data_IF_047513318069
#
_entry.id   IF_047513318069
#
_cell.length_a   1.000
_cell.length_b   1.000
_cell.length_c   1.000
_cell.angle_alpha   90.00
_cell.angle_beta   90.00
_cell.angle_gamma   90.00
#
_symmetry.space_group_name_H-M   'P 1'
#
loop_
_entity.id
_entity.type
_entity.pdbx_description
1 polymer ?
#
# COMPACT_ATOMS: atom_id res chain seq x y z
N UNK A 1 -10.57 -19.50 18.47
CA UNK A 1 -10.74 -18.33 17.42
C UNK A 1 -9.18 -17.91 17.19
N UNK A 2 -9.54 -18.56 15.94
CA UNK A 2 -8.21 -17.77 14.93
C UNK A 2 -8.59 -16.28 15.10
N UNK A 3 -7.02 -15.49 15.71
CA UNK A 3 -7.31 -14.07 15.59
C UNK A 3 -6.59 -13.88 13.76
N UNK A 4 -8.11 -13.05 13.29
CA UNK A 4 -7.29 -12.64 11.71
C UNK A 4 -6.59 -11.79 11.75
N UNK A 5 -5.44 -12.08 11.38
CA UNK A 5 -3.83 -11.02 11.13
C UNK A 5 -4.59 -9.54 10.37
N UNK A 6 -4.09 -8.31 10.72
CA UNK A 6 -4.54 -7.25 9.96
C UNK A 6 -3.47 -7.37 8.56
N UNK A 7 -4.22 -6.88 7.85
CA UNK A 7 -4.15 -7.08 6.01
C UNK A 7 -3.20 -6.34 5.87
N UNK A 8 -2.00 -5.75 5.45
CA UNK A 8 -1.05 -4.61 4.59
C UNK A 8 -1.40 -5.22 3.13
N UNK A 9 -1.34 -4.40 2.27
CA UNK A 9 -1.96 -4.07 0.79
C UNK A 9 -0.56 -3.82 0.27
N UNK A 10 -0.65 -4.07 -0.89
CA UNK A 10 -0.04 -3.43 -1.99
C UNK A 10 -0.53 -3.65 -2.89
N UNK A 11 -0.67 -2.37 -4.10
CA UNK A 11 -1.53 -2.52 -5.33
C UNK A 11 -1.03 -1.57 -6.27
N UNK A 12 -0.56 -2.83 -7.27
CA UNK A 12 0.39 -2.32 -8.25
C UNK A 12 1.20 -2.74 -9.60
N UNK A 13 1.89 -2.42 -10.33
CA UNK A 13 2.56 -3.54 -11.55
C UNK A 13 4.07 -3.50 -10.47
N UNK A 14 4.66 -4.47 -10.55
CA UNK A 14 5.76 -5.06 -9.59
C UNK A 14 6.70 -4.52 -10.68
N UNK A 15 7.24 -3.29 -10.85
CA UNK A 15 8.55 -3.03 -11.36
C UNK A 15 9.17 -2.27 -10.49
N UNK A 16 10.71 -1.96 -10.54
CA UNK A 16 11.42 -1.31 -9.68
C UNK A 16 10.90 0.20 -8.98
N UNK A 17 10.60 0.68 -9.56
CA UNK A 17 10.23 2.09 -9.45
C UNK A 17 9.08 2.10 -8.17
N UNK A 18 8.45 0.99 -8.49
CA UNK A 18 7.22 0.64 -7.42
C UNK A 18 7.73 0.25 -6.00
N UNK A 19 9.16 -0.56 -5.86
CA UNK A 19 9.69 -0.33 -4.58
C UNK A 19 9.38 -1.23 -3.71
N UNK A 20 8.56 -2.54 -4.06
CA UNK A 20 8.13 -3.68 -3.63
C UNK A 20 9.43 -4.68 -2.54
N UNK A 21 10.20 -4.47 -3.52
CA UNK A 21 11.42 -4.99 -2.48
C UNK A 21 11.57 -4.62 -1.01
N UNK A 22 11.65 -3.22 -1.36
CA UNK A 22 11.78 -2.56 0.43
C UNK A 22 10.79 -2.92 1.38
N UNK A 23 9.25 -2.83 0.43
CA UNK A 23 8.35 -3.31 1.35
C UNK A 23 8.30 -4.81 1.90
N UNK A 24 8.96 -5.88 0.90
CA UNK A 24 9.00 -7.20 1.65
C UNK A 24 10.04 -7.13 2.65
N UNK A 25 11.51 -6.30 2.19
CA UNK A 25 12.34 -5.92 3.11
C UNK A 25 11.95 -5.44 4.93
N UNK A 26 10.66 -4.51 4.31
CA UNK A 26 10.42 -4.12 6.05
C UNK A 26 9.26 -5.30 6.52
N UNK A 27 9.06 -5.94 6.26
CA UNK A 27 8.25 -7.16 6.48
C UNK A 27 9.40 -7.76 7.87
N UNK A 28 10.47 -8.18 7.35
CA UNK A 28 11.21 -9.05 7.97
C UNK A 28 11.41 -8.17 8.99
N UNK A 29 11.80 -6.65 9.19
CA UNK A 29 12.31 -6.34 10.71
C UNK A 29 10.87 -5.65 10.97
N UNK A 30 10.15 -5.58 10.78
CA UNK A 30 8.46 -5.61 11.90
C UNK A 30 8.45 -5.85 12.67
N UNK A 31 7.85 -5.21 13.90
CA UNK A 31 7.66 -5.65 15.45
C UNK A 31 6.00 -6.34 15.10
N UNK A 32 5.51 -5.47 14.54
CA UNK A 32 3.81 -6.57 14.31
C UNK A 32 3.89 -7.55 13.35
N UNK A 33 2.38 -8.41 14.06
CA UNK A 33 2.19 -9.69 13.08
C UNK A 33 1.18 -9.39 12.42
N UNK A 34 1.28 -9.08 10.73
CA UNK A 34 0.05 -9.02 9.59
C UNK A 34 0.53 -9.59 8.32
N UNK A 35 -0.43 -10.50 7.90
CA UNK A 35 0.03 -10.45 6.32
C UNK A 35 0.29 -9.47 5.55
N UNK A 36 1.20 -9.73 4.62
CA UNK A 36 1.71 -8.92 3.48
C UNK A 36 0.82 -9.01 2.14
N UNK A 37 -0.20 -8.69 1.35
CA UNK A 37 -0.63 -9.01 0.39
C UNK A 37 -0.32 -8.23 -1.14
N UNK A 38 0.16 -8.55 -1.69
CA UNK A 38 0.79 -8.26 -3.34
C UNK A 38 -0.08 -8.39 -4.23
N UNK A 39 -0.92 -7.37 -4.96
CA UNK A 39 -1.67 -7.66 -5.82
C UNK A 39 -0.97 -6.72 -6.92
N UNK A 40 -0.49 -7.96 -7.91
CA UNK A 40 -0.07 -6.82 -8.92
C UNK A 40 1.07 -8.53 -9.76
N UNK A 41 1.36 -7.83 -11.08
CA UNK A 41 1.69 -8.30 -11.83
C UNK A 41 3.31 -7.61 -12.65
N UNK A 42 4.43 -7.94 -12.89
CA UNK A 42 5.49 -7.42 -13.49
C UNK A 42 6.57 -8.44 -13.76
N UNK A 43 7.89 -7.11 -14.16
CA UNK A 43 9.24 -8.19 -14.60
C UNK A 43 10.02 -8.43 -13.39
N UNK A 44 9.31 -8.18 -11.95
CA UNK A 44 9.63 -8.11 -10.88
C UNK A 44 8.90 -9.08 -10.03
N UNK A 45 7.63 -10.19 -10.50
CA UNK A 45 6.88 -10.56 -9.58
C UNK A 45 7.73 -12.25 -9.51
N UNK A 46 8.24 -13.11 -10.39
CA UNK A 46 9.05 -14.15 -10.22
C UNK A 46 10.62 -13.54 -9.25
N UNK A 47 11.28 -13.06 -9.29
CA UNK A 47 11.85 -12.55 -8.43
C UNK A 47 11.67 -12.74 -7.03
N UNK A 48 10.62 -11.40 -6.89
CA UNK A 48 9.79 -10.89 -5.39
C UNK A 48 9.62 -12.19 -4.95
N UNK A 49 8.79 -13.25 -5.73
CA UNK A 49 8.37 -14.46 -4.72
C UNK A 49 9.06 -15.34 -4.86
N UNK A 50 10.48 -15.83 -5.43
CA UNK A 50 11.68 -16.46 -5.12
C UNK A 50 12.55 -16.17 -4.28
N UNK A 51 12.85 -14.61 -3.63
CA UNK A 51 13.06 -14.23 -2.59
C UNK A 51 12.61 -14.33 -1.57
N UNK A 52 11.50 -14.03 -1.44
CA UNK A 52 10.26 -14.25 -0.50
C UNK A 52 10.11 -16.11 -0.17
N UNK A 53 10.68 -16.62 -0.87
CA UNK A 53 10.43 -18.42 -0.40
C UNK A 53 11.90 -18.65 -0.05
N UNK A 54 12.82 -18.40 -0.80
CA UNK A 54 14.64 -18.41 -0.16
C UNK A 54 14.87 -18.08 1.05
N UNK A 55 14.05 -16.80 1.54
CA UNK A 55 14.65 -16.08 2.83
C UNK A 55 13.57 -16.29 3.92
N UNK A 56 12.71 -17.63 3.27
CA UNK A 56 11.41 -18.51 4.59
C UNK A 56 10.84 -16.33 5.00
N UNK A 57 10.19 -15.61 4.37
CA UNK A 57 9.52 -14.53 5.00
C UNK A 57 7.65 -14.81 4.98
N UNK A 58 7.74 -15.01 6.19
CA UNK A 58 6.33 -15.76 6.55
C UNK A 58 4.88 -14.73 5.68
N UNK A 59 3.65 -15.23 5.99
CA UNK A 59 2.56 -13.94 5.83
C UNK A 59 2.95 -13.62 4.58
N UNK A 60 3.54 -13.67 3.70
CA UNK A 60 3.63 -13.06 2.25
C UNK A 60 3.23 -13.40 1.20
N UNK A 61 1.87 -12.72 0.54
CA UNK A 61 0.75 -13.44 -0.39
C UNK A 61 0.80 -12.77 -1.70
N UNK A 62 1.19 -13.09 -2.54
CA UNK A 62 1.22 -13.03 -4.30
C UNK A 62 0.15 -13.76 -4.89
N UNK A 63 -0.84 -12.25 -5.51
CA UNK A 63 -2.03 -12.46 -6.21
C UNK A 63 -1.88 -12.41 -7.77
N UNK A 64 -1.13 -12.04 -8.10
CA UNK A 64 -1.06 -11.57 -9.15
C UNK A 64 -1.80 -10.83 -9.87
N UNK A 65 -1.80 -9.93 -11.22
CA UNK A 65 -2.85 -9.23 -11.34
C UNK A 65 -4.44 -9.43 -10.84
N UNK A 66 -5.11 -8.86 -10.29
CA UNK A 66 -6.28 -8.56 -10.04
C UNK A 66 -7.31 -7.52 -11.23
N UNK A 67 -8.74 -8.10 -11.47
CA UNK A 67 -9.87 -7.18 -11.99
C UNK A 67 -10.87 -6.99 -10.97
N UNK A 68 -10.93 -7.09 -9.51
CA UNK A 68 -11.88 -7.11 -8.64
C UNK A 68 -11.49 -6.17 -7.25
N UNK A 69 -10.50 -5.28 -8.04
CA UNK A 69 -9.87 -4.37 -6.66
C UNK A 69 -10.65 -3.86 -5.93
N UNK A 70 -12.38 -3.66 -6.51
CA UNK A 70 -13.06 -2.65 -5.54
C UNK A 70 -13.31 -3.78 -4.02
N UNK A 71 -13.09 -5.05 -4.55
CA UNK A 71 -13.57 -5.96 -3.37
C UNK A 71 -12.34 -5.83 -2.20
N UNK A 72 -11.02 -5.89 -3.22
CA UNK A 72 -9.19 -6.07 -2.50
C UNK A 72 -9.45 -5.15 -1.02
N UNK A 73 -9.41 -3.63 -1.88
CA UNK A 73 -9.12 -2.54 -1.70
C UNK A 73 -9.84 -2.61 0.57
N UNK A 74 -11.27 -2.84 0.31
CA UNK A 74 -11.73 -3.02 1.37
C UNK A 74 -11.67 -3.68 2.58
N UNK A 75 -10.64 -4.85 2.22
CA UNK A 75 -10.72 -6.13 2.75
C UNK A 75 -8.97 -5.88 3.89
N UNK A 76 -8.23 -4.76 3.51
CA UNK A 76 -7.16 -4.57 3.81
C UNK A 76 -7.61 -3.54 5.18
N UNK A 77 -6.05 -3.22 6.17
CA UNK A 77 -6.50 -2.29 7.25
C UNK A 77 -5.34 -1.35 6.68
N UNK A 78 -4.65 -1.44 6.00
CA UNK A 78 -3.61 -0.17 5.41
C UNK A 78 -2.94 -0.62 4.28
N UNK A 79 -3.14 0.30 3.07
CA UNK A 79 -2.37 0.40 1.81
C UNK A 79 -1.03 0.83 1.55
N UNK A 80 0.07 0.10 1.19
CA UNK A 80 1.03 0.99 1.38
C UNK A 80 1.67 1.01 -0.12
N UNK A 81 2.06 2.31 -0.34
CA UNK A 81 2.65 2.80 -1.39
C UNK A 81 4.12 2.91 -1.70
N UNK A 82 5.53 2.45 -1.33
CA UNK A 82 6.39 3.07 -1.07
C UNK A 82 7.13 3.21 -2.27
N UNK A 83 7.07 3.47 -3.50
CA UNK A 83 7.16 4.07 -4.58
C UNK A 83 8.95 4.82 -4.31
N UNK A 84 9.45 4.66 -5.55
CA UNK A 84 10.92 5.84 -5.34
C UNK A 84 10.19 7.26 -6.19
N UNK A 85 9.15 7.02 -7.02
CA UNK A 85 8.94 8.57 -7.64
C UNK A 85 7.54 7.98 -8.23
N UNK A 86 5.99 8.37 -7.87
CA UNK A 86 4.75 8.41 -8.53
C UNK A 86 4.05 9.75 -9.18
N UNK A 87 3.92 9.99 -9.86
CA UNK A 87 3.24 11.13 -10.48
C UNK A 87 2.01 11.60 -9.76
N UNK A 88 1.23 10.65 -9.16
CA UNK A 88 0.20 10.87 -8.83
C UNK A 88 -0.85 10.24 -7.82
N UNK A 89 -0.37 8.68 -7.76
CA UNK A 89 -0.88 7.50 -6.92
C UNK A 89 -2.35 7.04 -6.66
N UNK A 90 -3.03 7.05 -7.88
CA UNK A 90 -4.59 6.79 -7.96
C UNK A 90 -4.70 5.77 -6.72
N UNK A 91 -4.18 4.84 -6.53
CA UNK A 91 -4.53 3.47 -5.36
C UNK A 91 -4.75 3.98 -4.33
N UNK A 92 -4.05 5.14 -3.94
CA UNK A 92 -3.92 5.76 -2.57
C UNK A 92 -5.47 6.52 -2.26
N UNK A 93 -5.81 7.28 -3.76
CA UNK A 93 -7.15 7.88 -3.54
C UNK A 93 -8.41 6.87 -3.49
N UNK A 94 -8.10 5.47 -4.15
CA UNK A 94 -9.10 4.64 -3.94
C UNK A 94 -9.18 4.19 -3.13
N UNK A 95 -7.79 3.81 -2.18
CA UNK A 95 -8.09 3.30 -0.48
C UNK A 95 -8.29 4.44 -0.01
N UNK A 96 -8.49 5.39 0.44
CA UNK A 96 -8.97 6.73 1.24
C UNK A 96 -10.61 6.86 0.69
N UNK A 97 -10.81 6.60 -0.50
CA UNK A 97 -12.43 5.94 -0.86
C UNK A 97 -13.16 5.20 -0.07
N UNK A 98 -12.42 4.07 -0.51
CA UNK A 98 -13.00 2.74 0.66
C UNK A 98 -12.70 3.40 2.30
N UNK A 99 -12.31 4.19 2.52
CA UNK A 99 -11.97 4.34 4.33
C UNK A 99 -11.24 3.62 4.94
N UNK A 100 -9.75 3.52 4.09
CA UNK A 100 -8.49 2.72 4.43
C UNK A 100 -7.44 3.67 4.54
N UNK A 101 -6.79 3.52 5.72
CA UNK A 101 -5.15 4.07 6.23
C UNK A 101 -4.69 3.87 4.99
N UNK A 102 -3.34 4.89 4.87
CA UNK A 102 -2.45 4.78 3.43
C UNK A 102 -1.20 5.06 4.00
N UNK A 103 0.06 4.27 3.63
CA UNK A 103 1.19 4.96 4.07
C UNK A 103 1.81 4.82 2.64
N UNK A 104 2.30 6.18 2.40
CA UNK A 104 2.72 6.38 1.12
C UNK A 104 4.11 6.43 1.11
N UNK A 105 5.08 7.08 -0.12
CA UNK A 105 6.70 7.81 -0.19
C UNK A 105 6.38 8.97 0.04
N UNK A 106 7.33 9.75 0.82
CA UNK A 106 7.18 11.42 0.73
C UNK A 106 8.07 11.86 -0.67
N UNK A 107 7.26 11.70 -1.85
CA UNK A 107 7.56 11.60 -2.91
C UNK A 107 6.36 12.39 -3.76
N UNK A 108 6.63 13.28 -4.96
CA UNK A 108 5.79 13.55 -6.19
C UNK A 108 4.14 13.65 -5.72
N UNK A 109 3.43 13.58 -6.17
CA UNK A 109 2.32 13.02 -6.19
C UNK A 109 1.43 12.73 -4.94
N UNK A 110 2.58 12.03 -4.04
CA UNK A 110 2.14 10.84 -2.82
C UNK A 110 2.05 12.00 -1.85
N UNK A 111 2.89 12.58 -1.88
CA UNK A 111 2.94 14.16 -0.78
C UNK A 111 1.58 14.79 -0.75
N UNK A 112 1.43 15.31 -2.11
CA UNK A 112 0.06 15.82 -1.99
C UNK A 112 -1.42 15.28 -1.59
N UNK A 113 -1.42 13.68 -1.79
CA UNK A 113 -2.36 13.10 -1.59
C UNK A 113 -2.40 12.85 0.24
N UNK A 114 -1.48 12.29 1.17
CA UNK A 114 -1.44 11.79 2.19
C UNK A 114 -1.19 13.32 3.03
N UNK A 115 -2.44 13.78 3.66
CA UNK A 115 -2.37 14.24 5.08
C UNK A 115 -1.96 13.41 6.50
N UNK A 116 -1.49 14.33 7.40
CA UNK A 116 -1.35 13.85 8.74
C UNK A 116 -2.80 13.14 9.38
N UNK A 117 -3.74 13.40 8.85
CA UNK A 117 -5.24 12.72 9.57
C UNK A 117 -5.57 11.48 8.61
N UNK A 118 -4.90 11.03 7.55
CA UNK A 118 -5.35 9.99 6.73
C UNK A 118 -4.38 8.92 6.75
N UNK A 119 -3.14 9.24 6.84
CA UNK A 119 -2.03 8.65 6.77
C UNK A 119 -0.14 8.92 7.18
N UNK A 120 0.58 7.81 6.74
CA UNK A 120 1.97 8.25 7.46
C UNK A 120 2.66 8.44 5.98
N UNK A 121 3.75 9.73 5.83
CA UNK A 121 4.77 9.50 4.98
C UNK A 121 5.88 8.78 5.25
N UNK A 122 6.83 8.41 4.31
CA UNK A 122 8.14 7.34 4.81
C UNK A 122 8.86 7.87 3.75
N UNK A 123 10.52 7.76 3.90
CA UNK A 123 11.65 7.63 3.21
C UNK A 123 11.82 6.72 2.21
N UNK A 124 11.24 6.25 1.01
CA UNK A 124 11.39 4.99 0.18
C UNK A 124 12.93 4.38 0.10
N UNK A 125 13.63 5.42 0.92
CA UNK A 125 15.12 4.88 0.56
C UNK A 125 15.71 4.13 2.21
N UNK A 126 14.98 4.47 3.27
CA UNK A 126 14.86 3.57 4.36
C UNK A 126 13.73 2.55 4.50
N UNK A 127 14.34 1.34 4.38
CA UNK A 127 13.87 0.21 4.74
C UNK A 127 12.47 0.21 6.60
N UNK A 128 13.32 0.49 7.39
CA UNK A 128 12.72 1.04 8.82
C UNK A 128 12.24 1.51 8.71
N UNK A 129 12.25 2.96 7.76
CA UNK A 129 11.19 4.25 7.79
C UNK A 129 9.55 3.44 7.38
N UNK A 130 9.61 2.52 6.07
CA UNK A 130 8.45 1.79 5.72
C UNK A 130 8.40 0.77 7.20
N UNK A 131 8.57 -0.33 7.82
CA UNK A 131 8.65 -0.91 8.56
C UNK A 131 7.89 -0.37 10.19
N UNK A 132 8.39 0.78 10.76
CA UNK A 132 8.20 1.66 11.76
C UNK A 132 6.63 2.31 11.17
N UNK A 133 6.20 3.10 10.27
CA UNK A 133 4.90 3.25 9.75
C UNK A 133 3.86 2.23 9.86
N UNK A 134 4.52 0.96 9.36
CA UNK A 134 3.25 0.12 9.41
C UNK A 134 3.22 -0.57 11.03
N UNK A 135 3.89 -0.63 11.72
CA UNK A 135 3.94 -1.20 12.80
C UNK A 135 3.05 0.40 13.50
N UNK A 136 3.51 1.34 13.31
CA UNK A 136 2.20 2.27 14.26
C UNK A 136 0.98 2.46 13.63
N UNK A 137 0.59 1.77 12.33
CA UNK A 137 -0.58 1.70 12.12
C UNK A 137 -1.16 0.64 11.81
N UNK A 138 -0.62 -0.51 12.51
CA UNK A 138 -1.10 -2.06 12.63
C UNK A 138 -1.25 -1.95 14.00
N UNK A 139 -0.63 -1.38 15.24
CA UNK A 139 -0.59 -1.31 16.52
C UNK A 139 -1.27 -0.93 16.92
N UNK A 140 -2.02 0.46 16.28
CA UNK A 140 -2.52 1.22 16.91
C UNK A 140 -4.06 1.02 16.02
N UNK A 141 -5.09 0.89 16.86
CA UNK A 141 -6.47 1.00 15.98
C UNK A 141 -7.25 2.21 16.71
N UNK A 142 -6.85 3.04 17.06
CA UNK A 142 -7.56 4.22 17.45
C UNK A 142 -6.86 5.06 16.09
N UNK A 143 -5.64 5.29 15.70
CA UNK A 143 -5.28 5.49 14.94
C UNK A 143 -5.46 5.50 13.19
N UNK A 144 -5.81 3.80 13.38
CA UNK A 144 -6.55 3.87 11.74
C UNK A 144 -7.90 4.33 11.57
N UNK A 145 -8.93 3.94 13.10
CA UNK A 145 -9.88 4.79 13.37
C UNK A 145 -9.87 6.34 12.85
N UNK A 146 -9.05 7.06 13.74
CA UNK A 146 -8.98 8.22 13.13
C UNK A 146 -8.81 8.30 11.37
N UNK A 147 -7.91 7.60 11.10
CA UNK A 147 -7.47 7.53 9.37
C UNK A 147 -8.70 7.63 8.61
N UNK A 148 -9.43 6.10 9.09
CA UNK A 148 -10.46 6.18 8.42
C UNK A 148 -11.53 6.96 8.17
N UNK A 149 -11.88 7.81 9.70
CA UNK A 149 -12.97 8.97 9.70
C UNK A 149 -12.47 9.81 8.29
N UNK A 150 -11.48 10.23 8.50
CA UNK A 150 -11.24 11.73 7.66
C UNK A 150 -10.63 11.28 6.11
N UNK A 151 -10.56 9.74 5.77
CA UNK A 151 -9.68 9.09 4.62
C UNK A 151 -11.04 9.50 3.19
N UNK A 152 -12.38 9.35 3.98
CA UNK A 152 -13.38 9.30 2.46
C UNK A 152 -13.73 10.99 1.94
N UNK A 153 -13.25 11.96 3.15
CA UNK A 153 -13.39 13.56 3.10
C UNK A 153 -12.38 14.03 2.04
N UNK A 154 -11.24 13.04 2.37
CA UNK A 154 -9.88 13.85 2.15
C UNK A 154 -9.55 13.06 0.25
N UNK A 155 -10.34 11.63 -0.37
CA UNK A 155 -10.76 11.54 -1.58
C UNK A 155 -11.56 12.22 -2.49
N UNK A 156 -12.64 12.86 -1.87
CA UNK A 156 -13.23 13.65 -2.56
C UNK A 156 -12.57 15.03 -2.97
N UNK A 157 -11.76 15.51 -2.25
CA UNK A 157 -11.05 16.28 -2.54
C UNK A 157 -10.27 16.42 -4.30
N UNK A 158 -10.11 14.81 -4.51
CA UNK A 158 -9.77 14.52 -5.92
C UNK A 158 -10.73 14.45 -6.95
N UNK A 159 -11.92 13.93 -6.78
CA UNK A 159 -13.15 13.87 -7.43
C UNK A 159 -13.11 14.99 -8.46
N UNK A 160 -12.79 15.60 -8.81
CA UNK A 160 -12.69 16.95 -9.50
C UNK A 160 -11.73 16.74 -10.53
N UNK A 161 -10.47 16.06 -10.25
CA UNK A 161 -9.15 16.15 -10.71
C UNK A 161 -8.92 15.41 -12.55
N UNK A 162 -8.94 15.68 -13.63
CA UNK A 162 -9.12 15.32 -14.54
C UNK A 162 -7.60 14.37 -14.38
N UNK A 163 -8.56 13.19 -14.39
CA UNK A 163 -6.98 11.69 -14.51
C UNK A 163 -7.05 11.80 -15.75
N UNK A 164 -5.64 11.94 -16.44
CA UNK A 164 -5.25 11.55 -17.60
C UNK A 164 -5.45 9.68 -17.92
N UNK A 165 -6.03 9.69 -18.60
CA UNK A 165 -7.17 8.30 -18.83
C UNK A 165 -6.23 7.03 -19.11
N UNK A 166 -4.65 7.25 -19.68
CA UNK A 166 -3.44 6.51 -19.71
C UNK A 166 -2.88 5.99 -18.13
N UNK A 167 -3.35 6.35 -17.12
CA UNK A 167 -2.93 6.16 -15.77
C UNK A 167 -4.48 4.96 -15.29
N UNK A 168 -5.36 5.26 -15.99
CA UNK A 168 -6.62 4.92 -15.72
C UNK A 168 -6.57 3.27 -16.17
N UNK A 169 -6.03 2.87 -16.90
CA UNK A 169 -6.23 1.85 -18.58
C UNK A 169 -5.39 0.42 -17.69
N UNK A 170 -4.46 0.51 -17.13
CA UNK A 170 -3.81 -0.70 -16.23
C UNK A 170 -4.54 -1.70 -15.70
N UNK A 171 -5.52 -0.92 -15.24
CA UNK A 171 -6.13 -2.13 -13.93
C UNK A 171 -7.74 -2.02 -14.30
N UNK A 172 -8.19 -1.91 -15.85
CA UNK A 172 -9.42 -1.88 -16.42
C UNK A 172 -9.13 -3.21 -17.34
N UNK A 173 -8.32 -3.62 -17.71
CA UNK A 173 -7.56 -4.88 -18.92
C UNK A 173 -7.31 -6.10 -17.81
#
# INVERSE_FOLDING_TARGET
PTVKKPIVLFLGNLIKRKNVESLIEAKKIANSDYCLVIVGDGPLFNDLNKKVKEENINDVLFTGAREDVENIIPSCDVLVLPSFSESFGLVLIEALACGKAVIGSDVGGISEIITDDVGLLVNPNKVSSIAQAIDEVINNSELREIFALNARNRALDFSKVDIPYDEVKWWKK
#
